data_IF_578025738674
#
_entry.id   IF_578025738674
#
_cell.length_a   1.000
_cell.length_b   1.000
_cell.length_c   1.000
_cell.angle_alpha   90.00
_cell.angle_beta   90.00
_cell.angle_gamma   90.00
#
_symmetry.space_group_name_H-M   'P 1'
#
loop_
_entity.id
_entity.type
_entity.pdbx_description
1 polymer ?
#
# COMPACT_ATOMS: atom_id res chain seq x y z
N UNK A 1 24.88 -14.02 18.86
CA UNK A 1 25.94 -13.12 18.51
C UNK A 1 27.48 -13.50 18.29
N UNK A 2 27.71 -14.85 17.77
CA UNK A 2 28.75 -15.37 17.22
C UNK A 2 28.99 -14.50 16.05
N UNK A 3 30.17 -13.82 16.20
CA UNK A 3 31.40 -13.05 15.35
C UNK A 3 32.35 -13.59 15.54
N UNK A 4 33.21 -13.98 14.22
CA UNK A 4 34.29 -14.69 14.24
C UNK A 4 35.34 -13.94 15.07
N UNK A 5 36.06 -14.21 15.84
CA UNK A 5 37.14 -13.35 16.52
C UNK A 5 38.24 -14.18 16.81
N UNK A 6 39.70 -14.12 15.79
CA UNK A 6 40.61 -13.88 15.92
C UNK A 6 41.48 -13.24 16.54
N UNK A 7 42.64 -14.07 17.64
CA UNK A 7 43.15 -13.32 18.60
C UNK A 7 44.76 -13.31 17.45
N UNK A 8 45.00 -13.89 16.65
CA UNK A 8 46.78 -14.22 16.06
C UNK A 8 46.47 -13.17 15.33
N UNK A 9 48.06 -12.94 15.35
CA UNK A 9 49.02 -11.86 15.00
C UNK A 9 49.01 -11.50 13.12
N UNK A 10 48.30 -12.90 12.88
CA UNK A 10 48.51 -12.63 11.02
C UNK A 10 47.25 -11.76 10.49
N UNK A 11 47.53 -10.50 9.74
CA UNK A 11 47.23 -9.89 8.93
C UNK A 11 45.83 -10.31 8.12
N UNK A 12 46.61 -11.94 7.78
CA UNK A 12 45.43 -12.51 6.21
C UNK A 12 44.35 -13.33 7.17
N UNK A 13 44.67 -13.70 7.94
CA UNK A 13 43.85 -14.30 9.10
C UNK A 13 42.23 -13.07 9.80
N UNK A 14 43.44 -12.06 9.46
CA UNK A 14 42.12 -10.73 10.05
C UNK A 14 41.44 -10.49 9.19
N UNK A 15 41.81 -10.48 7.35
CA UNK A 15 41.09 -9.58 6.76
C UNK A 15 40.10 -10.88 6.33
N UNK A 16 40.41 -12.24 6.63
CA UNK A 16 39.54 -13.33 5.90
C UNK A 16 38.01 -13.10 7.10
N UNK A 17 38.61 -13.07 8.65
CA UNK A 17 37.63 -13.12 9.39
C UNK A 17 36.57 -11.78 9.36
N UNK A 18 37.15 -10.87 8.98
CA UNK A 18 36.50 -9.52 8.39
C UNK A 18 35.45 -9.64 7.75
N UNK A 19 35.91 -10.05 6.20
CA UNK A 19 34.94 -10.80 5.40
C UNK A 19 33.71 -11.79 5.74
N UNK A 20 34.12 -12.64 6.12
CA UNK A 20 33.02 -13.61 6.65
C UNK A 20 32.54 -13.46 7.75
N UNK A 21 32.43 -12.39 8.69
CA UNK A 21 31.61 -11.50 9.51
C UNK A 21 30.90 -10.59 8.36
N UNK A 22 31.34 -9.97 7.43
CA UNK A 22 30.88 -9.19 6.62
C UNK A 22 29.50 -10.16 5.64
N UNK A 23 29.87 -11.35 5.34
CA UNK A 23 28.88 -12.24 4.61
C UNK A 23 28.17 -12.42 5.60
N UNK A 24 28.70 -13.01 6.78
CA UNK A 24 27.04 -13.33 7.95
C UNK A 24 26.56 -12.49 8.41
N UNK A 25 27.12 -11.39 8.63
CA UNK A 25 25.94 -10.27 8.72
C UNK A 25 25.18 -9.84 7.54
N UNK A 26 25.55 -10.37 6.26
CA UNK A 26 24.10 -9.85 5.36
C UNK A 26 23.15 -10.93 5.23
N UNK A 27 24.03 -12.34 5.01
CA UNK A 27 23.27 -13.42 5.54
C UNK A 27 21.84 -13.77 6.50
N UNK A 28 22.52 -12.82 7.42
CA UNK A 28 21.72 -12.87 9.01
C UNK A 28 20.95 -11.88 8.66
N UNK A 29 20.67 -10.56 7.80
CA UNK A 29 20.27 -9.64 7.57
C UNK A 29 18.78 -9.96 6.53
N UNK A 30 19.25 -10.94 5.56
CA UNK A 30 18.42 -11.58 4.45
C UNK A 30 17.50 -12.70 4.94
N UNK A 31 17.96 -13.95 6.02
CA UNK A 31 17.22 -14.68 6.89
C UNK A 31 16.17 -13.99 7.56
N UNK A 32 16.40 -13.09 8.27
CA UNK A 32 15.38 -12.30 9.16
C UNK A 32 14.88 -11.13 8.07
N UNK A 33 14.48 -10.47 6.94
CA UNK A 33 13.65 -10.30 6.27
C UNK A 33 12.90 -11.30 5.76
N UNK A 34 13.35 -12.83 4.86
CA UNK A 34 12.67 -13.51 4.37
C UNK A 34 11.86 -14.49 5.60
N UNK A 35 12.41 -14.59 7.14
CA UNK A 35 11.43 -14.69 8.14
C UNK A 35 10.26 -14.17 8.22
N UNK A 36 10.62 -12.93 8.73
CA UNK A 36 9.39 -11.81 8.89
C UNK A 36 8.47 -11.90 7.38
N UNK A 37 9.29 -11.78 6.75
CA UNK A 37 8.44 -12.07 5.08
C UNK A 37 7.33 -12.93 5.33
N UNK A 38 7.64 -14.34 5.79
CA UNK A 38 7.04 -15.60 5.91
C UNK A 38 6.16 -15.53 6.48
N UNK A 39 5.97 -14.42 8.17
CA UNK A 39 5.30 -14.20 9.01
C UNK A 39 4.13 -13.35 8.69
N UNK A 40 4.51 -11.99 8.31
CA UNK A 40 3.44 -11.41 7.55
C UNK A 40 2.84 -11.89 6.49
N UNK A 41 3.25 -12.84 6.11
CA UNK A 41 2.64 -13.63 4.58
C UNK A 41 1.51 -14.24 5.61
N UNK A 42 1.97 -14.90 6.57
CA UNK A 42 0.75 -16.06 6.91
C UNK A 42 -0.23 -14.88 8.05
N UNK A 43 0.00 -13.86 8.52
CA UNK A 43 -0.90 -13.03 9.00
C UNK A 43 -1.50 -12.46 7.98
N UNK A 44 -1.65 -12.44 7.18
CA UNK A 44 -1.99 -11.66 5.27
C UNK A 44 -3.25 -12.71 5.09
N UNK A 45 -2.59 -14.06 4.99
CA UNK A 45 -3.65 -14.54 4.28
C UNK A 45 -4.97 -15.20 5.46
N UNK A 46 -4.24 -15.42 6.83
CA UNK A 46 -5.20 -15.09 7.42
C UNK A 46 -6.49 -14.07 7.76
N UNK A 47 -6.06 -12.88 8.18
CA UNK A 47 -6.78 -11.79 7.78
C UNK A 47 -7.54 -11.61 6.44
N UNK A 48 -7.23 -12.09 5.45
CA UNK A 48 -7.65 -12.18 4.29
C UNK A 48 -8.81 -13.25 4.12
N UNK A 49 -8.81 -14.29 4.60
CA UNK A 49 -9.53 -15.58 4.77
C UNK A 49 -10.42 -14.81 5.88
N UNK A 50 -10.48 -14.35 7.37
CA UNK A 50 -11.50 -13.48 7.77
C UNK A 50 -12.24 -12.62 6.72
N UNK A 51 -11.59 -12.11 6.06
CA UNK A 51 -12.86 -11.12 5.51
C UNK A 51 -13.04 -11.20 3.43
N UNK A 52 -12.61 -12.19 3.68
CA UNK A 52 -13.51 -12.97 2.28
C UNK A 52 -14.97 -13.87 2.89
N UNK A 53 -14.49 -14.59 4.36
CA UNK A 53 -15.45 -15.04 5.05
C UNK A 53 -16.87 -14.04 4.93
N UNK A 54 -16.50 -13.25 5.59
CA UNK A 54 -17.74 -12.17 6.28
C UNK A 54 -18.53 -12.02 4.98
N UNK A 55 -18.35 -11.34 3.66
CA UNK A 55 -19.07 -10.87 2.09
C UNK A 55 -20.03 -12.36 2.15
N UNK A 56 -19.01 -13.15 2.25
CA UNK A 56 -19.32 -15.19 1.24
C UNK A 56 -20.72 -15.49 2.72
N UNK A 57 -20.78 -15.29 4.15
CA UNK A 57 -21.26 -15.85 4.25
C UNK A 57 -22.72 -15.00 4.46
N UNK A 58 -22.72 -13.47 4.83
CA UNK A 58 -23.67 -12.37 3.85
C UNK A 58 -24.40 -12.90 2.82
N UNK A 59 -23.61 -13.13 1.61
CA UNK A 59 -24.22 -13.82 0.77
C UNK A 59 -25.06 -15.01 0.73
N UNK A 60 -24.75 -15.84 1.33
CA UNK A 60 -25.26 -17.35 1.41
C UNK A 60 -26.73 -17.20 2.16
N UNK A 61 -26.31 -16.08 3.52
CA UNK A 61 -27.75 -15.94 4.27
C UNK A 61 -28.84 -14.78 3.34
N UNK A 62 -27.95 -14.07 2.47
CA UNK A 62 -29.42 -13.64 1.58
C UNK A 62 -30.12 -14.74 0.44
N UNK A 63 -29.16 -15.78 0.21
CA UNK A 63 -29.50 -16.52 -1.12
C UNK A 63 -30.73 -17.48 -0.78
N UNK A 64 -30.76 -17.70 1.12
CA UNK A 64 -31.16 -18.47 1.76
C UNK A 64 -32.70 -17.92 1.96
N UNK A 65 -32.91 -16.46 2.38
CA UNK A 65 -33.81 -16.06 2.56
C UNK A 65 -34.69 -15.50 0.85
N UNK A 66 -34.14 -15.59 -0.24
CA UNK A 66 -34.73 -15.47 -1.24
C UNK A 66 -35.36 -16.74 -1.41
N UNK A 67 -35.11 -17.95 -1.36
CA UNK A 67 -35.30 -18.96 -1.55
C UNK A 67 -36.53 -20.04 -0.36
N UNK A 68 -36.52 -18.90 0.88
CA UNK A 68 -37.86 -19.04 1.79
C UNK A 68 -38.86 -17.85 0.63
N UNK A 69 -38.93 -16.97 0.72
CA UNK A 69 -39.47 -16.21 -0.19
C UNK A 69 -40.15 -16.96 -1.24
N UNK A 70 -39.13 -17.64 -2.19
CA UNK A 70 -39.82 -18.12 -3.47
C UNK A 70 -41.06 -19.21 -3.06
N UNK A 71 -41.31 -19.67 -1.78
CA UNK A 71 -41.67 -20.55 -1.73
C UNK A 71 -43.42 -19.88 -0.96
N UNK A 72 -43.07 -18.25 -1.17
CA UNK A 72 -44.69 -17.80 -0.30
C UNK A 72 -45.25 -17.02 -2.02
N UNK A 73 -46.36 -17.05 -2.43
CA UNK A 73 -46.74 -16.36 -3.48
C UNK A 73 -46.90 -15.50 -3.27
N UNK A 74 -47.56 -14.42 -2.47
CA UNK A 74 -47.34 -12.93 -1.87
C UNK A 74 -46.30 -12.18 -1.54
N UNK A 75 -45.04 -12.32 -2.33
CA UNK A 75 -43.71 -12.13 -2.05
C UNK A 75 -43.73 -10.72 -2.72
N UNK A 76 -43.55 -9.57 -2.13
CA UNK A 76 -43.55 -8.13 -2.15
C UNK A 76 -41.96 -7.97 -3.16
N UNK A 77 -42.19 -8.03 -4.44
CA UNK A 77 -40.85 -7.81 -5.29
C UNK A 77 -39.77 -6.60 -4.87
N UNK A 78 -39.94 -5.95 -3.82
CA UNK A 78 -39.12 -4.82 -2.86
C UNK A 78 -38.16 -5.46 -2.19
N UNK A 79 -38.83 -6.70 -1.55
CA UNK A 79 -37.97 -7.31 -0.54
C UNK A 79 -36.50 -8.23 -1.53
N UNK A 80 -36.80 -8.89 -2.80
CA UNK A 80 -36.42 -9.61 -3.43
C UNK A 80 -35.08 -8.86 -4.31
N UNK A 81 -35.69 -7.80 -4.48
CA UNK A 81 -34.74 -6.43 -5.16
C UNK A 81 -33.54 -5.92 -4.19
N UNK A 82 -34.12 -5.64 -3.00
CA UNK A 82 -33.05 -5.56 -2.01
C UNK A 82 -32.40 -6.42 -1.79
N UNK A 83 -32.40 -7.76 -1.47
CA UNK A 83 -31.77 -8.87 -1.18
C UNK A 83 -30.46 -8.75 -2.39
N UNK A 84 -31.14 -8.70 -3.52
CA UNK A 84 -30.13 -9.26 -5.28
C UNK A 84 -28.95 -7.82 -4.65
N UNK A 85 -29.47 -6.33 -4.04
CA UNK A 85 -28.72 -5.50 -4.37
C UNK A 85 -27.96 -5.58 -3.28
N UNK A 86 -27.97 -6.57 -2.18
CA UNK A 86 -26.93 -6.64 -1.01
C UNK A 86 -26.15 -8.19 -1.98
N UNK A 87 -26.24 -8.71 -2.32
CA UNK A 87 -25.46 -10.00 -2.66
C UNK A 87 -24.84 -9.46 -3.61
N UNK A 88 -24.90 -8.21 -4.61
CA UNK A 88 -24.61 -7.86 -5.72
C UNK A 88 -23.12 -7.03 -5.17
N UNK A 89 -23.81 -6.03 -4.17
CA UNK A 89 -22.70 -5.12 -3.11
C UNK A 89 -21.28 -5.83 -2.97
N UNK A 90 -21.79 -7.07 -1.92
CA UNK A 90 -20.71 -8.14 -1.21
C UNK A 90 -20.02 -8.80 -2.62
N UNK A 91 -20.52 -9.23 -3.58
CA UNK A 91 -19.82 -9.76 -4.82
C UNK A 91 -18.70 -9.09 -5.47
N UNK A 92 -19.39 -7.30 -5.36
CA UNK A 92 -18.21 -6.66 -5.83
C UNK A 92 -16.75 -6.56 -5.14
N UNK A 93 -17.47 -6.53 -3.72
CA UNK A 93 -16.52 -6.73 -2.73
C UNK A 93 -15.73 -7.54 -2.48
N UNK A 94 -16.04 -9.13 -2.92
CA UNK A 94 -15.11 -10.47 -2.41
C UNK A 94 -13.99 -10.28 -4.07
N UNK A 95 -14.66 -9.33 -5.02
CA UNK A 95 -13.92 -9.28 -6.61
C UNK A 95 -12.58 -8.33 -5.82
N UNK A 96 -12.68 -7.74 -5.34
CA UNK A 96 -11.87 -6.56 -5.07
C UNK A 96 -10.76 -6.93 -3.84
N UNK A 97 -11.32 -7.78 -2.82
CA UNK A 97 -10.73 -8.96 -1.77
C UNK A 97 -9.82 -9.26 -2.83
N UNK A 98 -10.07 -10.11 -3.37
CA UNK A 98 -9.57 -11.02 -4.51
C UNK A 98 -8.37 -10.70 -5.56
N UNK A 99 -8.92 -9.31 -6.61
CA UNK A 99 -7.16 -8.96 -6.85
C UNK A 99 -6.62 -8.30 -6.13
N UNK A 100 -7.24 -7.17 -5.05
CA UNK A 100 -5.67 -6.81 -3.84
C UNK A 100 -5.21 -8.04 -3.58
N UNK A 101 -5.41 -9.49 -3.08
CA UNK A 101 -4.24 -10.21 -3.03
C UNK A 101 -3.70 -10.98 -3.91
N UNK A 102 -4.20 -11.32 -5.26
CA UNK A 102 -3.75 -11.16 -6.30
C UNK A 102 -2.39 -10.35 -6.98
N UNK A 103 -2.51 -8.90 -6.77
CA UNK A 103 -1.53 -7.79 -6.80
C UNK A 103 -0.65 -8.07 -5.72
N UNK A 104 -0.71 -8.59 -4.29
CA UNK A 104 -0.02 -9.03 -3.43
C UNK A 104 0.98 -10.26 -3.60
N UNK A 105 0.43 -11.12 -4.10
CA UNK A 105 0.97 -12.30 -4.59
C UNK A 105 1.87 -12.09 -5.27
N UNK A 106 1.95 -11.55 -6.54
CA UNK A 106 3.04 -10.97 -7.50
C UNK A 106 3.77 -10.05 -7.09
N UNK A 107 3.54 -9.03 -6.25
CA UNK A 107 4.69 -8.42 -5.65
C UNK A 107 5.51 -9.03 -4.39
N UNK A 108 5.22 -10.39 -4.23
CA UNK A 108 5.68 -11.06 -3.11
C UNK A 108 6.37 -12.01 -3.54
N UNK A 109 6.05 -12.94 -4.68
CA UNK A 109 6.63 -13.47 -5.33
C UNK A 109 7.56 -13.73 -6.01
N UNK A 110 7.94 -12.14 -6.57
CA UNK A 110 9.41 -12.25 -7.45
C UNK A 110 9.87 -10.54 -6.65
N UNK A 111 11.12 -10.25 -6.50
CA UNK A 111 11.71 -9.49 -6.89
C UNK A 111 11.32 -8.76 -8.15
N UNK A 112 10.79 -7.69 -8.14
CA UNK A 112 10.20 -6.72 -9.51
C UNK A 112 11.76 -6.92 -10.07
N UNK A 113 11.90 -6.76 -11.19
CA UNK A 113 13.46 -6.36 -11.94
C UNK A 113 12.78 -5.19 -12.62
N UNK A 114 13.38 -4.00 -11.30
CA UNK A 114 13.00 -2.97 -11.56
C UNK A 114 13.94 -2.27 -13.49
N UNK A 115 13.01 -1.76 -13.88
CA UNK A 115 13.71 -0.97 -15.23
C UNK A 115 14.13 0.45 -15.24
N UNK A 116 15.11 0.68 -14.48
CA UNK A 116 15.10 2.18 -14.14
C UNK A 116 15.51 2.95 -16.04
N UNK A 117 14.82 4.31 -15.85
CA UNK A 117 15.28 5.18 -16.89
C UNK A 117 14.79 6.39 -16.70
N UNK A 118 15.57 7.63 -17.46
CA UNK A 118 15.32 8.89 -16.77
C UNK A 118 13.64 9.31 -17.47
N UNK A 119 13.51 9.44 -16.19
CA UNK A 119 11.52 9.72 -15.76
C UNK A 119 11.67 11.50 -14.89
N UNK A 120 10.63 12.09 -15.45
CA UNK A 120 10.32 13.38 -15.10
C UNK A 120 9.36 13.32 -14.00
N UNK A 121 9.65 13.23 -12.73
CA UNK A 121 8.18 13.12 -12.08
C UNK A 121 7.71 14.19 -11.67
N UNK A 122 7.81 15.08 -12.24
CA UNK A 122 6.06 15.91 -12.60
C UNK A 122 5.34 15.55 -13.31
N UNK A 123 5.87 15.07 -14.37
CA UNK A 123 4.76 14.24 -15.89
C UNK A 123 4.16 13.29 -15.48
N UNK A 124 4.75 12.25 -14.90
CA UNK A 124 3.92 11.11 -14.10
C UNK A 124 3.68 11.39 -12.89
N UNK A 125 3.74 12.59 -12.30
CA UNK A 125 2.68 12.99 -10.88
C UNK A 125 1.15 13.74 -11.76
N UNK A 126 1.46 14.49 -12.76
CA UNK A 126 0.83 15.51 -13.41
C UNK A 126 -0.58 13.55 -14.17
N UNK A 127 0.36 12.47 -14.62
CA UNK A 127 -0.45 11.62 -15.75
C UNK A 127 -1.62 11.14 -14.12
N UNK A 128 -0.64 10.76 -12.98
CA UNK A 128 -1.15 9.56 -12.14
C UNK A 128 -2.51 10.73 -11.20
N UNK A 129 -2.32 11.77 -11.56
CA UNK A 129 -3.38 12.86 -10.46
C UNK A 129 -4.91 12.57 -11.37
N UNK A 130 -4.42 13.24 -13.18
CA UNK A 130 -5.41 13.21 -14.29
C UNK A 130 -6.02 12.12 -14.02
N UNK A 131 -5.31 10.93 -14.22
CA UNK A 131 -5.98 9.84 -13.86
C UNK A 131 -7.28 9.56 -12.98
N UNK A 132 -6.83 10.31 -11.80
CA UNK A 132 -7.82 10.12 -10.62
C UNK A 132 -8.86 11.18 -10.35
N UNK A 133 -8.56 12.17 -11.30
CA UNK A 133 -9.68 13.70 -11.10
C UNK A 133 -10.64 13.31 -10.82
N UNK A 134 -11.32 12.27 -11.97
CA UNK A 134 -12.91 11.74 -12.05
C UNK A 134 -13.20 11.24 -10.69
N UNK A 135 -12.62 10.46 -10.12
CA UNK A 135 -12.74 9.93 -8.39
C UNK A 135 -12.32 11.33 -7.43
N UNK A 136 -11.84 12.05 -7.49
CA UNK A 136 -11.62 12.89 -6.64
C UNK A 136 -12.99 14.33 -7.30
N UNK A 137 -13.24 14.44 -8.19
CA UNK A 137 -14.77 15.22 -8.26
C UNK A 137 -15.88 14.27 -7.33
N UNK A 138 -16.03 13.06 -7.47
CA UNK A 138 -17.34 12.47 -7.57
C UNK A 138 -17.03 12.12 -5.63
N UNK A 139 -16.17 12.12 -5.25
CA UNK A 139 -15.77 12.75 -3.87
C UNK A 139 -15.41 14.13 -2.61
N UNK A 140 -16.25 14.58 -4.18
CA UNK A 140 -16.20 16.57 -3.80
C UNK A 140 -14.71 16.73 -3.03
N UNK A 141 -13.43 16.16 -3.98
CA UNK A 141 -12.10 16.22 -3.00
C UNK A 141 -11.76 16.93 -4.56
N UNK A 142 -11.41 18.59 -3.96
CA UNK A 142 -10.29 19.56 -5.18
C UNK A 142 -8.85 19.07 -4.43
N UNK A 143 -8.13 18.58 -5.57
CA UNK A 143 -6.74 18.52 -5.32
C UNK A 143 -5.82 19.79 -5.70
N UNK A 144 -5.34 20.50 -4.24
CA UNK A 144 -4.43 21.59 -4.93
C UNK A 144 -3.13 20.91 -5.04
N UNK A 145 -2.53 21.29 -6.17
CA UNK A 145 -1.32 21.10 -6.64
C UNK A 145 -0.51 22.04 -6.74
N UNK A 146 1.08 21.72 -6.23
CA UNK A 146 1.98 22.86 -6.07
C UNK A 146 2.85 21.84 -6.51
N UNK A 147 4.05 22.36 -7.76
CA UNK A 147 5.06 21.95 -8.65
C UNK A 147 5.97 23.00 -9.09
N UNK A 148 7.19 22.79 -9.45
CA UNK A 148 8.13 23.79 -9.69
C UNK A 148 7.86 24.04 -11.25
N UNK A 149 8.20 24.57 -12.31
CA UNK A 149 8.34 24.81 -13.46
C UNK A 149 9.58 24.06 -14.27
N UNK A 150 10.55 24.09 -13.18
CA UNK A 150 11.83 23.38 -13.39
C UNK A 150 11.06 21.38 -13.62
N UNK A 151 11.59 20.83 -14.12
CA UNK A 151 11.54 19.12 -14.60
C UNK A 151 12.40 18.82 -13.70
N UNK A 152 11.96 18.10 -12.47
CA UNK A 152 12.78 16.82 -11.67
C UNK A 152 12.82 15.71 -12.41
N UNK A 153 13.82 15.50 -13.10
CA UNK A 153 14.43 14.04 -13.93
C UNK A 153 15.02 12.72 -12.46
N UNK A 154 15.00 11.89 -12.61
CA UNK A 154 15.66 10.93 -11.90
C UNK A 154 15.68 9.94 -12.36
N UNK A 155 16.65 8.51 -12.05
CA UNK A 155 16.90 7.21 -12.77
C UNK A 155 15.92 6.55 -12.13
N UNK A 156 14.62 6.28 -12.70
CA UNK A 156 13.50 5.17 -11.48
C UNK A 156 12.91 4.61 -12.86
N UNK A 157 12.00 3.84 -12.00
CA UNK A 157 11.12 2.42 -13.09
C UNK A 157 10.28 3.61 -13.11
N UNK A 158 9.59 3.85 -14.58
CA UNK A 158 8.18 4.75 -14.26
C UNK A 158 6.94 3.89 -13.91
N UNK A 159 7.01 2.54 -14.21
CA UNK A 159 5.65 1.32 -13.41
C UNK A 159 5.62 1.33 -12.42
N UNK A 160 7.23 1.17 -11.64
CA UNK A 160 6.54 1.30 -9.68
C UNK A 160 7.12 2.67 -9.86
N UNK A 161 6.97 3.76 -10.10
CA UNK A 161 6.49 4.99 -9.74
C UNK A 161 5.23 5.16 -9.69
N UNK A 162 4.90 5.05 -10.78
CA UNK A 162 2.87 5.20 -10.89
C UNK A 162 2.30 4.35 -10.11
N UNK A 163 2.58 3.18 -10.16
CA UNK A 163 2.28 2.51 -9.19
C UNK A 163 2.23 3.05 -7.31
N UNK A 164 3.34 3.76 -7.45
CA UNK A 164 3.75 4.41 -5.55
C UNK A 164 2.80 5.08 -5.31
N UNK A 165 2.46 6.06 -6.96
CA UNK A 165 1.51 7.21 -6.77
C UNK A 165 0.10 7.08 -6.52
N UNK A 166 -0.47 6.03 -7.58
CA UNK A 166 -2.01 5.18 -7.77
C UNK A 166 -2.41 4.72 -6.58
N UNK A 167 -1.16 3.78 -5.36
CA UNK A 167 -1.32 3.82 -4.17
C UNK A 167 -1.67 4.86 -2.75
N UNK A 168 -1.11 5.96 -3.36
CA UNK A 168 -1.16 6.70 -1.83
C UNK A 168 -2.23 8.00 -2.68
N UNK A 169 -2.39 8.38 -4.09
CA UNK A 169 -3.77 8.70 -4.57
C UNK A 169 -5.23 7.95 -3.84
N UNK A 170 -5.43 6.46 -4.05
CA UNK A 170 -6.27 5.91 -3.65
C UNK A 170 -6.51 5.58 -2.33
N UNK A 171 -5.54 5.84 -1.36
CA UNK A 171 -5.37 6.41 0.12
C UNK A 171 -6.20 7.21 0.51
N UNK A 172 -5.25 8.70 0.10
CA UNK A 172 -6.53 9.72 -0.14
C UNK A 172 -7.61 9.76 0.12
N UNK A 173 -8.11 9.28 -1.56
CA UNK A 173 -9.45 9.23 -1.77
C UNK A 173 -10.31 8.11 -0.90
N UNK A 174 -9.82 7.35 -0.13
CA UNK A 174 -10.60 6.85 1.15
C UNK A 174 -11.03 6.90 2.04
N UNK A 175 -9.81 8.25 2.58
CA UNK A 175 -9.39 8.92 3.92
C UNK A 175 -9.60 9.81 4.18
N UNK A 176 -9.64 11.16 3.15
CA UNK A 176 -9.47 12.28 3.12
C UNK A 176 -10.93 12.76 3.50
N UNK A 177 -10.94 14.12 4.30
CA UNK A 177 -12.06 14.28 4.85
C UNK A 177 -12.42 15.83 3.86
N UNK A 178 -11.81 15.74 2.77
CA UNK A 178 -12.67 16.51 1.37
C UNK A 178 -11.41 17.30 1.02
N UNK A 179 -10.29 17.50 1.79
CA UNK A 179 -9.20 17.97 1.58
C UNK A 179 -8.03 17.30 0.71
N UNK A 180 -7.20 17.68 -0.21
CA UNK A 180 -5.99 17.21 -0.47
C UNK A 180 -5.25 17.88 -1.34
N UNK A 181 -3.71 17.70 -1.12
CA UNK A 181 -3.05 18.96 -1.42
C UNK A 181 -1.31 17.69 -1.66
N UNK A 182 -0.71 17.97 -2.78
CA UNK A 182 0.33 17.42 -3.40
C UNK A 182 1.30 18.26 -3.88
N UNK A 183 2.19 18.35 -3.23
CA UNK A 183 3.76 19.28 -3.08
C UNK A 183 4.78 18.36 -3.98
N UNK A 184 4.84 18.72 -5.30
CA UNK A 184 6.80 18.69 -5.75
C UNK A 184 7.69 19.49 -5.27
N UNK A 185 9.03 19.36 -4.67
CA UNK A 185 9.60 20.39 -4.18
C UNK A 185 10.99 20.18 -5.41
N UNK A 186 11.66 21.43 -5.30
CA UNK A 186 12.33 21.33 -6.21
C UNK A 186 13.87 20.05 -6.01
N UNK A 187 14.15 19.90 -4.79
CA UNK A 187 14.83 19.34 -4.53
C UNK A 187 14.89 17.74 -4.46
N UNK A 188 13.75 17.34 -5.24
CA UNK A 188 12.39 16.05 -5.61
C UNK A 188 12.03 15.72 -4.67
N UNK A 189 11.37 16.30 -3.49
CA UNK A 189 10.76 15.67 -2.21
C UNK A 189 9.25 15.82 -2.70
N UNK A 190 8.87 14.84 -2.83
CA UNK A 190 6.87 14.88 -3.22
C UNK A 190 6.65 14.86 -1.50
N UNK A 191 5.49 15.69 -1.77
CA UNK A 191 4.47 15.62 -0.13
C UNK A 191 2.96 15.04 -0.64
N UNK A 192 2.71 14.28 0.06
CA UNK A 192 0.44 14.18 -0.27
C UNK A 192 0.68 14.38 1.16
N UNK A 193 -1.03 15.65 1.33
CA UNK A 193 -1.34 15.41 2.88
C UNK A 193 -3.06 15.73 2.45
N UNK A 194 -3.50 15.13 3.28
CA UNK A 194 -4.95 15.45 3.78
C UNK A 194 -5.20 15.42 4.83
N UNK A 195 -6.42 15.86 5.41
CA UNK A 195 -6.65 15.97 6.98
C UNK A 195 -7.46 14.59 6.61
N UNK A 196 -7.14 13.78 8.15
CA UNK A 196 -7.53 12.65 8.78
C UNK A 196 -7.57 12.56 9.92
N UNK A 197 -8.96 13.10 10.66
CA UNK A 197 -9.31 13.51 11.84
C UNK A 197 -9.27 12.30 12.74
N UNK A 198 -9.60 11.00 12.14
CA UNK A 198 -9.21 9.95 12.81
C UNK A 198 -7.96 8.75 13.12
N UNK A 199 -6.85 9.66 12.52
CA UNK A 199 -5.98 9.01 13.16
C UNK A 199 -5.10 9.49 14.32
N UNK A 200 -3.89 8.92 14.81
CA UNK A 200 -3.05 8.89 15.69
C UNK A 200 -1.39 8.77 15.51
N UNK A 201 -0.73 9.26 16.02
CA UNK A 201 0.51 9.36 16.07
C UNK A 201 1.18 7.88 16.01
N UNK A 202 0.59 6.75 16.90
CA UNK A 202 0.64 5.38 17.04
C UNK A 202 0.18 4.25 15.75
N UNK A 203 -0.85 5.01 15.23
CA UNK A 203 -1.45 4.75 14.12
C UNK A 203 -0.61 4.89 12.70
N UNK A 204 -0.35 6.39 12.39
CA UNK A 204 0.75 6.43 11.69
C UNK A 204 1.64 6.27 11.68
N UNK A 205 2.38 5.78 12.70
CA UNK A 205 3.77 4.42 12.91
C UNK A 205 3.09 3.36 11.71
N UNK A 206 2.53 2.74 12.22
CA UNK A 206 1.86 1.81 11.34
C UNK A 206 0.84 1.65 9.83
N UNK A 207 0.80 2.59 9.39
CA UNK A 207 0.16 2.98 8.06
C UNK A 207 1.08 1.96 7.46
N UNK A 208 2.25 2.08 7.35
CA UNK A 208 3.54 0.96 6.36
C UNK A 208 3.17 -0.41 6.73
N UNK A 209 2.66 -0.92 7.74
CA UNK A 209 3.09 -2.16 7.95
C UNK A 209 1.71 -2.71 6.89
N UNK A 210 2.15 -3.92 6.08
CA UNK A 210 1.17 -4.98 6.07
C UNK A 210 -0.39 -5.39 6.82
N UNK A 211 -1.65 -5.03 5.78
CA UNK A 211 -2.74 -5.92 6.20
C UNK A 211 -3.41 -4.28 7.41
N UNK A 212 -2.39 -3.45 8.00
CA UNK A 212 -3.02 -2.37 8.67
C UNK A 212 -4.01 -1.54 8.00
N UNK A 213 -5.39 -1.55 8.83
CA UNK A 213 -6.49 -0.55 8.30
C UNK A 213 -6.87 0.08 9.76
N UNK A 214 -6.87 1.26 9.46
CA UNK A 214 -7.74 1.94 11.17
C UNK A 214 -9.30 1.14 11.11
N UNK A 215 -9.54 0.92 12.52
CA UNK A 215 -11.14 -0.02 12.34
C UNK A 215 -12.19 0.20 11.77
N UNK A 216 -12.78 1.78 11.24
CA UNK A 216 -13.53 2.21 10.13
C UNK A 216 -13.16 1.83 9.09
N UNK A 217 -12.56 1.87 8.06
CA UNK A 217 -11.69 1.37 6.87
C UNK A 217 -12.93 0.14 6.56
N UNK A 218 -13.98 0.02 5.94
CA UNK A 218 -14.51 -0.97 5.88
C UNK A 218 -14.05 -1.47 4.50
N UNK A 219 -13.60 -0.71 3.75
CA UNK A 219 -13.09 -0.98 2.36
C UNK A 219 -12.04 -0.89 2.31
N UNK A 220 -10.74 -1.03 3.07
CA UNK A 220 -8.91 -0.91 2.99
C UNK A 220 -8.68 -2.35 3.00
N UNK A 221 -7.91 -2.96 2.43
CA UNK A 221 -6.61 -4.28 2.45
C UNK A 221 -5.76 -3.63 3.38
N UNK A 222 -5.49 -2.63 3.46
CA UNK A 222 -4.10 -2.13 4.30
C UNK A 222 -2.83 -2.74 3.00
N UNK A 223 -2.95 -2.56 2.56
CA UNK A 223 -2.07 -3.48 1.09
C UNK A 223 -1.46 -2.17 0.47
N UNK A 224 -1.87 -0.86 0.24
CA UNK A 224 -1.91 -0.13 -0.81
C UNK A 224 -0.17 0.81 -0.34
N UNK A 225 -0.28 0.75 0.97
CA UNK A 225 0.66 2.35 1.73
C UNK A 225 2.20 0.97 2.20
N UNK A 226 1.82 -0.10 2.21
CA UNK A 226 2.40 -1.21 2.39
C UNK A 226 3.60 -1.16 0.96
N UNK A 227 2.67 -1.40 0.01
CA UNK A 227 3.42 -1.41 -1.85
C UNK A 227 4.15 -0.18 -2.28
N UNK A 228 3.92 0.69 -1.36
CA UNK A 228 4.42 2.02 -2.13
C UNK A 228 5.48 2.00 -1.43
N UNK A 229 6.05 2.13 -0.29
CA UNK A 229 6.94 1.80 1.04
C UNK A 229 7.95 0.59 0.07
N UNK A 230 7.83 -0.65 -0.09
CA UNK A 230 8.16 -1.66 -0.81
C UNK A 230 9.07 -1.09 -2.05
N UNK A 231 8.82 -0.47 -2.87
CA UNK A 231 8.72 0.22 -4.59
C UNK A 231 9.83 0.95 -3.85
N UNK A 232 9.08 2.07 -3.27
CA UNK A 232 10.08 3.20 -2.94
C UNK A 232 11.69 2.90 -2.32
N UNK A 233 11.54 1.87 -1.28
CA UNK A 233 12.54 1.12 -0.62
C UNK A 233 13.66 0.67 -2.26
N UNK A 234 13.29 -0.23 -2.83
CA UNK A 234 13.54 -1.25 -3.71
C UNK A 234 14.28 -0.26 -4.82
N UNK A 235 13.69 1.21 -5.15
CA UNK A 235 14.46 2.40 -5.94
C UNK A 235 15.19 3.33 -5.25
N UNK A 236 15.78 2.59 -3.80
CA UNK A 236 16.71 3.39 -3.05
C UNK A 236 16.21 4.71 -2.53
N UNK A 237 14.97 5.41 -2.63
CA UNK A 237 13.94 6.34 -1.92
C UNK A 237 14.36 5.90 -0.51
N UNK A 238 13.06 7.33 0.30
CA UNK A 238 12.62 6.72 1.49
C UNK A 238 11.90 7.44 1.29
N UNK A 239 10.29 6.61 2.16
CA UNK A 239 8.83 7.06 2.48
C UNK A 239 8.97 7.31 3.51
N UNK A 240 8.33 8.17 4.15
CA UNK A 240 7.74 8.86 5.70
C UNK A 240 5.90 9.00 5.80
N UNK A 241 5.78 8.55 6.90
CA UNK A 241 4.69 9.50 7.60
C UNK A 241 4.45 10.50 8.40
N UNK A 242 4.35 11.59 8.26
CA UNK A 242 4.02 12.43 9.73
C UNK A 242 2.30 12.58 10.06
N UNK A 243 1.91 12.77 11.01
CA UNK A 243 0.49 13.48 11.72
C UNK A 243 0.94 14.19 12.60
N UNK A 244 0.19 15.65 12.21
CA UNK A 244 -0.08 16.95 12.92
C UNK A 244 -1.26 17.21 12.48
N UNK A 245 -1.56 17.90 14.05
CA UNK A 245 -2.97 19.00 13.16
C UNK A 245 -3.72 18.32 12.70
N UNK A 246 -4.24 16.89 12.93
CA UNK A 246 -4.84 15.95 12.41
C UNK A 246 -4.87 16.15 10.72
N UNK A 247 -3.85 16.39 10.10
CA UNK A 247 -2.93 16.20 9.00
C UNK A 247 -1.98 15.20 8.83
N UNK A 248 -2.46 13.98 7.79
CA UNK A 248 -1.31 13.28 7.35
C UNK A 248 -0.87 13.64 6.29
N UNK A 249 0.70 13.48 6.22
CA UNK A 249 1.69 13.81 5.43
C UNK A 249 2.43 12.45 5.17
N UNK A 250 2.23 12.50 4.08
CA UNK A 250 3.12 10.92 3.34
C UNK A 250 4.42 11.40 2.55
N UNK A 251 5.54 11.80 2.82
CA UNK A 251 6.73 12.32 1.95
C UNK A 251 7.18 11.38 1.11
N UNK A 252 8.18 11.33 0.26
CA UNK A 252 8.90 10.43 -0.64
C UNK A 252 10.25 11.33 -0.86
N UNK A 253 11.23 10.30 -0.89
CA UNK A 253 12.46 11.11 -1.49
C UNK A 253 12.90 10.13 -2.43
N UNK A 254 13.62 10.66 -3.23
CA UNK A 254 14.55 9.87 -4.13
C UNK A 254 16.06 10.52 -4.50
N UNK A 255 16.75 9.42 -4.34
CA UNK A 255 18.25 9.51 -4.48
C UNK A 255 18.44 10.94 -5.51
N UNK A 256 19.25 11.88 -5.45
CA UNK A 256 19.91 12.56 -6.46
C UNK A 256 21.12 11.72 -7.30
N UNK A 257 20.77 11.11 -8.74
CA UNK A 257 22.11 10.71 -9.47
C UNK A 257 23.21 11.79 -10.08
#
# INVERSE_FOLDING_TARGET
>A
NNLIAISGRDKSMRRLAERLNEELRLLRRERHRFRQGDLEMKEAITNISHDLRTPLTAIRGYLELLREEEQCPDVQSEAVSRYLAIIDERTVRLKELTEELFKYTIAASKPQILEPEEVSINRLLEESISTCYGLFKEHRIEPCIFMPDQKIVRCLDPKALSRIFENILSNALKYSDGDFRVTLRENGEITFENHAACLDEVQTARLFNRFYTVENAHNATGLGLSIARSLTEQMGGEIRAEYRESVLRILIRFPEK
#
